data_IF_396451266830
#
_entry.id   IF_396451266830
#
_cell.length_a   1.000
_cell.length_b   1.000
_cell.length_c   1.000
_cell.angle_alpha   90.00
_cell.angle_beta   90.00
_cell.angle_gamma   90.00
#
_symmetry.space_group_name_H-M   'P 1'
#
loop_
_entity.id
_entity.type
_entity.pdbx_description
1 polymer ?
#
# COMPACT_ATOMS: atom_id res chain seq x y z
N UNK A 1 -3.61 1.21 -5.12
CA UNK A 1 -4.30 0.93 -3.77
C UNK A 1 -5.60 0.98 -3.57
N UNK A 2 -6.88 -0.11 -3.13
CA UNK A 2 -8.15 0.41 -3.13
C UNK A 2 -8.23 -0.61 -2.64
N UNK A 3 -9.32 -1.79 -2.94
CA UNK A 3 -9.96 -2.82 -2.26
C UNK A 3 -8.72 -4.04 -1.94
N UNK A 4 -8.24 -3.80 -3.34
CA UNK A 4 -6.77 -4.87 -2.76
C UNK A 4 -5.69 -3.83 -3.41
N UNK A 5 -4.67 -4.11 -3.59
CA UNK A 5 -3.13 -3.13 -3.13
C UNK A 5 -1.72 -4.55 -4.02
N UNK A 6 -1.26 -3.61 -4.94
CA UNK A 6 -0.45 -4.55 -5.92
C UNK A 6 0.61 -3.54 -5.85
N UNK A 7 1.74 -3.98 -5.70
CA UNK A 7 3.37 -3.41 -6.58
C UNK A 7 3.99 -3.93 -7.56
N UNK A 8 4.14 -3.46 -8.79
CA UNK A 8 4.62 -3.57 -9.74
C UNK A 8 6.25 -3.18 -10.08
N UNK A 9 6.71 -3.41 -10.26
CA UNK A 9 8.42 -3.64 -10.48
C UNK A 9 8.88 -3.78 -11.64
N UNK A 10 9.36 -3.04 -12.91
CA UNK A 10 9.86 -3.25 -13.94
C UNK A 10 11.29 -3.31 -13.76
N UNK A 11 11.96 -5.04 -14.35
CA UNK A 11 13.24 -5.49 -14.17
C UNK A 11 13.73 -5.50 -15.15
N UNK A 12 15.18 -4.88 -14.37
CA UNK A 12 16.07 -5.45 -15.41
C UNK A 12 16.54 -6.89 -15.87
N UNK A 13 16.59 -7.75 -14.94
CA UNK A 13 16.83 -9.08 -15.02
C UNK A 13 15.71 -9.87 -15.13
N UNK A 14 15.04 -11.07 -15.63
CA UNK A 14 14.21 -12.34 -14.89
C UNK A 14 14.55 -12.61 -13.50
N UNK A 15 13.80 -12.91 -12.97
CA UNK A 15 13.93 -13.60 -11.60
C UNK A 15 14.45 -14.44 -11.26
N UNK A 16 15.44 -14.80 -10.15
CA UNK A 16 16.45 -15.82 -10.62
C UNK A 16 15.61 -17.61 -9.82
N UNK A 17 14.63 -17.36 -9.46
CA UNK A 17 13.14 -18.10 -8.79
C UNK A 17 11.92 -17.94 -9.15
N UNK A 18 11.51 -19.33 -8.87
CA UNK A 18 9.64 -19.31 -9.07
C UNK A 18 8.92 -19.17 -7.50
N UNK A 19 8.43 -17.74 -7.29
CA UNK A 19 7.51 -17.51 -6.03
C UNK A 19 5.96 -17.69 -6.17
N UNK A 20 5.24 -18.17 -5.61
CA UNK A 20 3.80 -18.51 -6.32
C UNK A 20 3.35 -16.78 -5.60
N UNK A 21 4.28 -16.25 -4.57
CA UNK A 21 3.51 -14.72 -4.25
C UNK A 21 3.86 -13.95 -5.29
N UNK A 22 4.43 -14.20 -6.59
CA UNK A 22 4.71 -13.16 -6.98
C UNK A 22 4.24 -13.77 -8.81
N UNK A 23 3.76 -12.96 -9.42
CA UNK A 23 3.26 -12.74 -10.40
C UNK A 23 3.82 -12.11 -11.77
N UNK A 24 4.46 -12.90 -12.77
CA UNK A 24 5.65 -11.96 -14.02
C UNK A 24 4.51 -11.36 -15.01
N UNK A 25 4.53 -10.28 -15.03
CA UNK A 25 3.92 -9.68 -16.30
C UNK A 25 4.90 -9.10 -17.01
N UNK A 26 4.01 -8.06 -18.15
CA UNK A 26 5.51 -7.08 -19.05
C UNK A 26 4.46 -5.30 -18.73
N UNK A 27 5.57 -4.65 -19.30
CA UNK A 27 5.01 -3.36 -18.91
C UNK A 27 4.38 -3.48 -20.90
N UNK A 28 3.56 -2.35 -21.32
CA UNK A 28 3.49 -2.24 -23.08
C UNK A 28 4.66 -2.48 -23.85
N UNK A 29 5.61 -1.98 -23.84
CA UNK A 29 6.77 -2.32 -24.48
C UNK A 29 7.67 -3.41 -23.81
N UNK A 30 7.05 -4.44 -23.50
CA UNK A 30 7.24 -5.84 -23.33
C UNK A 30 8.81 -5.94 -22.00
N UNK A 31 9.02 -5.06 -21.38
CA UNK A 31 9.67 -5.38 -20.63
C UNK A 31 9.22 -6.20 -19.35
N UNK A 32 10.14 -7.15 -18.60
CA UNK A 32 9.19 -7.68 -17.47
C UNK A 32 9.16 -7.14 -16.61
N UNK A 33 8.03 -7.73 -15.66
CA UNK A 33 7.45 -6.87 -14.54
C UNK A 33 7.46 -7.87 -13.08
N UNK A 34 7.64 -8.07 -11.67
CA UNK A 34 7.52 -8.41 -11.08
C UNK A 34 6.28 -7.99 -10.61
N UNK A 35 5.26 -8.78 -10.45
CA UNK A 35 3.70 -8.54 -9.67
C UNK A 35 3.42 -8.88 -8.57
N UNK A 36 3.80 -7.67 -6.81
CA UNK A 36 3.14 -8.34 -5.94
C UNK A 36 1.83 -7.83 -6.01
N UNK A 37 0.61 -8.91 -5.85
CA UNK A 37 -0.36 -8.67 -5.94
C UNK A 37 -1.85 -9.13 -4.67
N UNK A 38 -2.05 -8.65 -3.93
CA UNK A 38 -2.80 -8.71 -2.44
C UNK A 38 -4.21 -8.59 -2.68
N UNK A 39 -4.81 -9.43 -2.62
CA UNK A 39 -6.83 -9.16 -2.27
C UNK A 39 -7.23 -8.44 -1.55
N UNK A 40 -6.15 -8.14 -0.01
CA UNK A 40 -6.81 -7.32 0.95
C UNK A 40 -6.23 -6.24 1.10
N UNK A 41 -6.79 -4.73 1.24
CA UNK A 41 -6.45 -3.47 1.22
C UNK A 41 -7.02 -2.86 2.44
N UNK A 42 -7.98 -1.91 1.75
CA UNK A 42 -8.66 -0.92 2.55
C UNK A 42 -9.77 -0.94 3.17
N UNK A 43 -10.39 -2.80 2.90
CA UNK A 43 -11.70 -2.61 2.82
C UNK A 43 -12.49 -3.03 4.28
N UNK A 44 -11.27 -3.72 5.50
CA UNK A 44 -11.48 -3.73 6.32
C UNK A 44 -11.65 -2.16 7.23
N UNK A 45 -11.00 -1.35 6.82
CA UNK A 45 -10.41 0.16 7.24
C UNK A 45 -11.31 0.80 7.00
N UNK A 46 -12.27 0.87 5.82
CA UNK A 46 -13.46 1.46 5.65
C UNK A 46 -14.90 1.03 6.57
N UNK A 47 -14.62 -0.14 6.87
CA UNK A 47 -15.54 -0.86 7.67
C UNK A 47 -15.29 0.09 8.98
N UNK A 48 -14.19 -0.01 9.60
CA UNK A 48 -14.17 0.90 10.45
C UNK A 48 -14.93 2.36 10.76
N UNK A 49 -14.36 3.10 9.56
CA UNK A 49 -14.41 4.19 9.43
C UNK A 49 -16.02 4.70 9.54
N UNK A 50 -17.06 3.72 8.82
CA UNK A 50 -18.26 3.30 9.23
C UNK A 50 -18.71 3.66 10.39
N UNK A 51 -18.46 2.57 11.57
CA UNK A 51 -18.62 2.67 12.69
C UNK A 51 -18.51 3.47 13.59
N UNK A 52 -17.28 4.72 13.42
CA UNK A 52 -16.91 5.62 13.43
C UNK A 52 -17.90 7.22 13.22
N UNK A 53 -18.10 6.95 11.51
CA UNK A 53 -19.37 7.30 11.30
C UNK A 53 -21.04 7.30 11.63
N UNK A 54 -20.99 5.97 12.71
CA UNK A 54 -22.62 6.00 12.61
C UNK A 54 -22.47 6.01 14.17
N UNK A 55 -21.16 6.18 15.31
CA UNK A 55 -20.94 7.14 16.36
C UNK A 55 -21.03 8.41 16.34
N UNK A 56 -20.40 8.78 15.47
CA UNK A 56 -20.69 10.41 14.82
C UNK A 56 -22.06 11.08 14.94
N UNK A 57 -22.85 10.28 14.31
CA UNK A 57 -24.05 9.84 13.98
C UNK A 57 -25.03 10.40 14.86
N UNK A 58 -25.07 9.12 15.70
CA UNK A 58 -25.22 8.71 17.18
C UNK A 58 -25.74 9.44 18.59
N UNK A 59 -24.03 10.46 18.64
CA UNK A 59 -23.72 11.41 18.82
C UNK A 59 -24.78 12.39 18.84
N UNK A 60 -24.73 13.01 17.87
CA UNK A 60 -25.90 13.97 16.94
C UNK A 60 -24.75 15.13 16.49
N UNK A 61 -23.16 14.53 16.20
CA UNK A 61 -22.41 15.40 15.38
C UNK A 61 -21.84 14.49 14.40
N UNK A 62 -22.89 14.29 13.22
CA UNK A 62 -22.19 13.67 11.80
C UNK A 62 -20.83 14.17 11.46
N UNK A 63 -20.69 13.66 11.01
CA UNK A 63 -18.75 13.77 10.36
C UNK A 63 -18.79 13.14 8.82
N UNK A 64 -18.95 13.84 7.87
CA UNK A 64 -18.31 13.55 7.00
C UNK A 64 -17.67 12.82 6.53
N UNK A 65 -17.82 11.65 5.59
CA UNK A 65 -16.70 10.46 5.22
C UNK A 65 -15.78 11.18 5.00
N UNK A 66 -15.43 11.46 3.92
CA UNK A 66 -13.88 12.18 3.60
C UNK A 66 -13.31 12.98 4.64
N UNK A 67 -13.80 13.60 6.28
CA UNK A 67 -13.45 14.26 6.90
C UNK A 67 -13.20 13.55 8.16
N UNK A 68 -13.92 12.86 7.70
CA UNK A 68 -13.54 11.16 9.11
C UNK A 68 -12.57 10.52 8.44
N UNK A 69 -12.00 10.45 7.54
CA UNK A 69 -10.54 9.82 7.35
C UNK A 69 -9.62 10.33 7.60
N UNK A 70 -9.73 11.65 6.73
CA UNK A 70 -8.34 12.61 7.33
C UNK A 70 -8.27 12.90 8.87
N UNK A 71 -9.64 13.12 9.45
CA UNK A 71 -9.26 12.72 11.20
C UNK A 71 -8.43 11.87 11.68
N UNK A 72 -9.02 10.47 10.87
CA UNK A 72 -8.90 9.16 12.08
C UNK A 72 -7.12 8.59 11.05
N UNK A 73 -6.89 9.34 9.92
CA UNK A 73 -5.42 9.24 9.23
C UNK A 73 -4.57 9.97 10.32
N UNK A 74 -4.56 11.79 9.90
CA UNK A 74 -4.06 12.15 10.85
C UNK A 74 -3.24 11.74 12.73
N UNK A 75 -4.40 11.29 12.97
CA UNK A 75 -4.53 10.65 14.47
C UNK A 75 -3.57 9.59 14.43
N UNK A 76 -3.72 8.71 13.47
CA UNK A 76 -2.59 7.38 13.30
C UNK A 76 -1.57 7.93 13.09
N UNK A 77 -0.99 8.76 12.44
CA UNK A 77 0.43 9.73 12.88
C UNK A 77 0.54 9.53 14.12
N UNK A 78 0.19 9.72 15.27
CA UNK A 78 0.52 9.81 16.55
C UNK A 78 0.55 8.93 17.57
N UNK A 79 -0.14 7.73 17.63
CA UNK A 79 0.43 6.47 17.44
C UNK A 79 2.03 5.53 17.80
N UNK A 80 2.03 5.00 18.92
CA UNK A 80 3.41 3.94 18.97
C UNK A 80 3.57 3.42 17.75
N UNK A 81 4.98 3.69 17.35
CA UNK A 81 5.30 2.93 16.18
C UNK A 81 4.61 1.49 15.98
N UNK A 82 4.84 0.83 17.48
CA UNK A 82 4.44 -1.08 17.82
C UNK A 82 2.72 -1.16 17.66
N UNK A 83 2.09 0.06 17.25
CA UNK A 83 0.69 0.56 17.32
C UNK A 83 0.56 -0.21 18.68
N UNK A 84 1.06 0.13 19.85
CA UNK A 84 0.69 -0.06 21.30
C UNK A 84 0.41 -1.53 21.62
N UNK A 85 1.12 -2.41 20.71
CA UNK A 85 1.04 -3.99 20.80
C UNK A 85 -0.22 -3.87 20.47
N UNK A 86 -0.87 -3.56 19.19
CA UNK A 86 -2.02 -4.11 18.39
C UNK A 86 -1.61 -4.33 17.07
N UNK A 87 -2.44 -5.73 16.72
CA UNK A 87 -2.07 -6.62 15.50
C UNK A 87 -3.29 -6.34 14.87
N UNK A 88 -3.65 -6.36 13.36
CA UNK A 88 -4.77 -6.39 12.60
C UNK A 88 -4.57 -7.20 11.39
N UNK A 89 -5.20 -8.37 11.54
CA UNK A 89 -5.28 -8.90 9.91
C UNK A 89 -6.43 -8.65 9.34
N UNK A 90 -6.31 -8.45 7.84
CA UNK A 90 -7.48 -7.44 7.08
C UNK A 90 -8.05 -8.41 6.50
N UNK A 91 -8.20 -9.35 6.76
CA UNK A 91 -8.23 -10.44 5.62
C UNK A 91 -9.89 -10.61 5.57
N UNK A 92 -10.38 -9.98 4.64
CA UNK A 92 -11.77 -10.32 4.05
C UNK A 92 -12.33 -11.28 3.00
N UNK A 93 -10.80 -11.77 2.15
CA UNK A 93 -10.37 -12.63 1.98
C UNK A 93 -9.71 -13.71 1.48
N UNK A 94 -9.74 -14.37 0.83
CA UNK A 94 -7.94 -15.32 1.09
C UNK A 94 -7.04 -14.54 0.38
N UNK A 95 -5.85 -14.70 1.17
CA UNK A 95 -4.81 -13.64 0.91
C UNK A 95 -3.62 -14.87 0.20
N UNK A 96 -3.04 -14.77 -1.24
CA UNK A 96 -2.24 -16.05 -1.54
C UNK A 96 -0.77 -15.38 -1.08
N UNK A 97 -0.37 -14.62 -0.53
CA UNK A 97 0.93 -13.75 -0.37
C UNK A 97 1.08 -14.15 0.64
N UNK A 98 -0.18 -14.27 1.98
CA UNK A 98 0.31 -14.54 2.81
C UNK A 98 -0.07 -16.23 3.44
N UNK A 99 -0.58 -17.11 2.32
CA UNK A 99 -0.67 -18.95 2.33
C UNK A 99 -2.20 -18.37 3.22
N UNK A 100 -3.35 -17.40 2.91
CA UNK A 100 -4.38 -17.55 3.62
C UNK A 100 -5.72 -17.73 2.57
N UNK A 101 -6.21 -19.12 2.79
CA UNK A 101 -6.96 -19.68 1.57
C UNK A 101 -8.43 -18.90 1.83
N UNK A 102 -8.95 -18.49 3.20
CA UNK A 102 -10.12 -17.65 4.02
C UNK A 102 -9.37 -16.64 4.51
N UNK A 103 -10.96 -15.48 3.67
CA UNK A 103 -10.82 -14.28 4.91
C UNK A 103 -11.27 -14.58 6.38
N UNK A 104 -10.56 -13.43 6.88
CA UNK A 104 -11.19 -14.10 8.59
C UNK A 104 -10.46 -12.29 9.07
N UNK A 105 -11.00 -11.51 9.29
CA UNK A 105 -10.43 -10.21 10.11
C UNK A 105 -10.20 -10.57 11.45
N UNK A 106 -9.48 -10.20 11.95
CA UNK A 106 -9.23 -10.63 13.32
C UNK A 106 -8.54 -9.66 13.77
N UNK A 107 -8.51 -9.45 15.42
CA UNK A 107 -7.65 -7.85 16.00
C UNK A 107 -6.74 -8.75 17.32
N UNK A 108 -5.62 -8.73 17.47
CA UNK A 108 -5.04 -9.26 18.54
C UNK A 108 -4.14 -8.02 19.25
N UNK A 109 -4.58 -7.91 20.66
CA UNK A 109 -3.72 -7.32 21.45
C UNK A 109 -3.38 -7.40 22.49
N UNK A 110 -1.66 -7.61 23.52
CA UNK A 110 -1.63 -8.33 24.58
C UNK A 110 -2.20 -7.16 25.34
N UNK A 111 -2.07 -7.78 26.85
CA UNK A 111 -3.32 -7.38 28.19
C UNK A 111 -2.86 -5.79 28.60
N UNK A 112 -1.61 -5.73 28.46
CA UNK A 112 -0.83 -4.83 28.78
C UNK A 112 -0.75 -3.76 27.57
N UNK A 113 -0.91 -3.87 26.72
CA UNK A 113 -0.81 -2.92 25.40
C UNK A 113 -1.51 -1.92 25.60
N UNK A 114 -1.09 -0.36 24.82
CA UNK A 114 -1.97 0.80 24.66
C UNK A 114 -2.99 0.71 23.81
N UNK A 115 -4.17 0.21 24.21
CA UNK A 115 -5.76 0.17 23.21
C UNK A 115 -6.10 1.73 23.04
N UNK A 116 -5.74 2.31 22.10
CA UNK A 116 -6.36 3.79 22.01
C UNK A 116 -6.45 3.77 20.42
N UNK A 117 -7.30 4.71 20.09
CA UNK A 117 -7.54 5.11 18.30
C UNK A 117 -6.64 5.61 17.79
N UNK A 118 -5.50 5.96 17.90
CA UNK A 118 -4.47 6.41 17.23
C UNK A 118 -3.53 4.98 16.82
N UNK A 119 -3.25 4.43 17.81
CA UNK A 119 -2.76 2.77 17.55
C UNK A 119 -3.57 1.95 17.07
N UNK A 120 -4.91 2.25 17.31
CA UNK A 120 -5.69 0.91 16.35
C UNK A 120 -5.75 1.57 14.64
N UNK A 121 -5.90 2.71 14.96
CA UNK A 121 -5.55 3.26 13.46
C UNK A 121 -4.51 3.07 12.75
N UNK A 122 -3.61 3.09 13.41
CA UNK A 122 -1.86 2.99 12.70
C UNK A 122 -2.14 1.83 12.22
N UNK A 123 -2.08 0.52 12.86
CA UNK A 123 -1.90 -0.62 13.39
C UNK A 123 -3.50 -1.69 11.78
N UNK A 124 -4.77 -0.37 11.96
CA UNK A 124 -5.63 -0.76 10.56
C UNK A 124 -4.29 -0.27 9.32
N UNK A 125 -4.05 0.85 9.06
CA UNK A 125 -3.32 1.09 8.04
C UNK A 125 -1.81 0.14 7.88
N UNK A 126 -1.22 -0.06 8.44
CA UNK A 126 -0.12 -0.98 8.60
C UNK A 126 -1.10 -2.49 7.70
N UNK A 127 -1.77 -3.01 8.15
CA UNK A 127 -2.39 -4.21 7.80
C UNK A 127 -3.10 -3.89 6.38
N UNK A 128 -3.43 -2.77 5.40
CA UNK A 128 -3.50 -2.58 4.61
C UNK A 128 -2.31 -2.59 3.54
N UNK A 129 -1.46 -2.98 3.71
CA UNK A 129 0.19 -2.49 3.29
C UNK A 129 1.00 -4.41 3.33
N UNK A 130 -0.03 -4.36 4.61
CA UNK A 130 1.08 -6.08 5.61
C UNK A 130 1.30 -7.01 4.17
N UNK A 131 0.68 -7.65 3.48
CA UNK A 131 0.99 -8.64 2.76
C UNK A 131 1.76 -8.23 1.70
N UNK A 132 1.74 -7.43 0.94
CA UNK A 132 2.61 -6.47 0.15
C UNK A 132 3.86 -6.53 0.43
N UNK A 133 3.75 -5.99 1.85
CA UNK A 133 5.61 -6.30 2.17
C UNK A 133 6.26 -7.89 2.42
N UNK A 134 5.30 -8.96 2.31
CA UNK A 134 5.78 -9.96 2.38
C UNK A 134 5.74 -10.49 1.39
N UNK A 135 5.49 -9.94 -0.05
CA UNK A 135 5.45 -10.05 -1.56
C UNK A 135 7.11 -9.24 -1.86
N UNK A 136 6.95 -8.72 -1.31
CA UNK A 136 8.20 -7.40 -1.47
C UNK A 136 9.28 -7.33 -0.95
N UNK A 137 9.69 -8.26 0.22
CA UNK A 137 10.40 -8.59 1.38
C UNK A 137 10.97 -9.93 -0.45
N UNK A 138 10.26 -10.67 -0.58
CA UNK A 138 11.13 -11.63 -1.46
C UNK A 138 11.74 -10.63 -2.77
N UNK A 139 11.14 -10.07 -3.33
CA UNK A 139 12.17 -9.36 -4.35
C UNK A 139 13.16 -8.37 -3.38
N UNK A 140 12.94 -7.91 -2.68
CA UNK A 140 14.45 -7.23 -1.92
C UNK A 140 15.40 -8.24 -1.34
N UNK A 141 15.03 -8.95 -0.68
CA UNK A 141 15.79 -10.22 0.28
C UNK A 141 16.63 -11.17 -0.54
N UNK A 142 15.16 -12.12 -1.36
CA UNK A 142 15.60 -13.06 -2.29
C UNK A 142 16.53 -12.41 -3.60
N UNK A 143 15.44 -11.87 -4.27
CA UNK A 143 16.11 -11.38 -5.58
C UNK A 143 17.07 -10.21 -5.82
N UNK A 144 17.19 -9.81 -4.43
CA UNK A 144 17.83 -8.32 -4.69
C UNK A 144 17.80 -7.18 -5.31
N UNK A 145 16.54 -6.95 -5.75
CA UNK A 145 15.62 -5.97 -6.42
C UNK A 145 15.97 -4.62 -5.49
N UNK A 146 17.10 -3.96 -6.42
CA UNK A 146 17.30 -2.59 -5.36
C UNK A 146 15.81 -1.73 -6.53
N UNK A 147 14.72 -0.98 -5.27
CA UNK A 147 14.51 -0.08 -5.78
C UNK A 147 14.50 1.38 -5.31
N UNK A 148 14.61 2.39 -5.80
CA UNK A 148 15.46 3.82 -5.32
C UNK A 148 13.56 4.26 -4.92
N UNK A 149 12.49 4.72 -5.69
CA UNK A 149 11.51 4.62 -5.65
C UNK A 149 10.42 4.45 -6.19
N UNK A 150 9.08 4.06 -5.28
CA UNK A 150 8.06 3.93 -5.47
C UNK A 150 7.29 4.51 -6.08
N UNK A 151 6.02 4.78 -7.05
CA UNK A 151 5.15 5.87 -6.70
C UNK A 151 3.81 5.15 -6.40
N UNK A 152 3.02 5.89 -5.66
CA UNK A 152 1.68 5.17 -5.18
C UNK A 152 0.73 5.96 -5.43
N UNK A 153 -0.72 5.04 -5.84
CA UNK A 153 -1.61 5.46 -6.55
C UNK A 153 -2.84 5.17 -5.94
N UNK A 154 -3.82 5.72 -5.95
CA UNK A 154 -5.44 4.41 -5.33
C UNK A 154 -5.88 5.42 -3.94
N UNK A 155 -6.86 5.07 -3.46
CA UNK A 155 -7.92 5.67 -2.81
C UNK A 155 -7.30 5.70 -1.57
N UNK A 156 -6.38 4.55 -1.11
CA UNK A 156 -5.34 4.70 0.07
C UNK A 156 -4.51 6.01 0.69
N UNK A 157 -4.14 6.88 -0.88
CA UNK A 157 -2.90 8.01 -0.41
C UNK A 157 -4.05 9.45 -0.89
N UNK A 158 -5.19 9.27 -0.36
CA UNK A 158 -6.17 10.30 -0.91
C UNK A 158 -5.93 11.33 0.50
N UNK A 159 -5.54 10.60 1.45
CA UNK A 159 -5.07 11.64 2.95
C UNK A 159 -3.88 12.14 2.82
N UNK A 160 -3.17 13.08 2.33
CA UNK A 160 -2.17 13.48 2.08
C UNK A 160 -0.78 13.42 3.07
N UNK A 161 0.03 12.61 2.86
CA UNK A 161 1.17 12.20 3.22
C UNK A 161 1.36 11.06 4.44
N UNK A 162 -0.09 10.40 4.66
CA UNK A 162 0.00 9.36 5.92
C UNK A 162 0.06 7.99 5.25
N UNK A 163 -0.62 7.50 4.50
CA UNK A 163 -0.37 6.21 3.98
C UNK A 163 1.05 6.18 3.08
N UNK A 164 1.02 7.08 2.64
CA UNK A 164 2.61 7.47 2.08
C UNK A 164 3.61 7.37 2.96
N UNK A 165 3.18 7.72 4.31
CA UNK A 165 4.72 7.66 5.05
C UNK A 165 5.10 6.08 5.80
N UNK A 166 3.85 5.63 6.23
CA UNK A 166 3.55 4.19 6.38
C UNK A 166 4.01 3.23 5.38
N UNK A 167 3.80 3.32 3.92
CA UNK A 167 4.41 2.58 2.84
C UNK A 167 5.82 2.67 2.79
N UNK A 168 6.50 4.24 2.88
CA UNK A 168 7.75 4.29 3.01
C UNK A 168 8.27 3.39 4.17
N UNK A 169 8.36 3.95 5.46
CA UNK A 169 8.61 3.16 6.36
C UNK A 169 8.55 1.88 6.20
N UNK A 170 7.35 1.17 5.63
CA UNK A 170 7.34 -0.36 5.94
C UNK A 170 8.10 -1.18 4.83
N UNK A 171 8.18 -0.70 3.44
CA UNK A 171 9.17 -0.83 2.33
C UNK A 171 10.90 -0.64 2.80
N UNK A 172 10.77 0.38 3.32
CA UNK A 172 12.24 0.98 3.95
C UNK A 172 12.98 1.85 2.64
N UNK A 173 11.83 1.99 1.78
CA UNK A 173 12.27 2.81 0.28
C UNK A 173 11.39 4.23 0.02
N UNK A 174 11.92 5.22 -0.56
CA UNK A 174 10.96 6.21 -0.95
C UNK A 174 10.15 6.21 -1.68
N UNK A 175 8.42 6.78 -1.21
CA UNK A 175 7.46 6.86 -2.09
C UNK A 175 6.99 8.03 -2.46
N UNK A 176 6.92 8.06 -3.54
CA UNK A 176 5.85 9.18 -3.87
C UNK A 176 4.72 9.62 -4.47
N UNK A 177 4.33 10.19 -4.23
CA UNK A 177 2.66 10.27 -5.01
C UNK A 177 2.13 11.73 -5.59
N UNK A 178 1.73 11.56 -7.07
CA UNK A 178 1.34 12.34 -7.73
C UNK A 178 -0.05 13.09 -7.65
N UNK A 179 0.04 14.37 -7.74
CA UNK A 179 -1.74 14.85 -7.88
C UNK A 179 -2.62 14.38 -8.14
N UNK A 180 -2.19 13.16 -9.27
CA UNK A 180 -3.23 12.52 -10.10
C UNK A 180 -3.62 11.36 -9.78
N UNK A 181 -3.15 11.39 -8.39
CA UNK A 181 -2.99 9.30 -7.98
C UNK A 181 -3.94 8.86 -7.63
N UNK A 182 -5.23 9.79 -7.64
CA UNK A 182 -6.84 8.75 -7.44
C UNK A 182 -7.26 8.50 -8.45
N UNK A 183 -6.93 8.45 -9.42
CA UNK A 183 -7.27 7.35 -10.78
C UNK A 183 -6.20 6.57 -11.55
N UNK A 184 -5.23 6.51 -11.11
CA UNK A 184 -3.90 5.66 -11.31
C UNK A 184 -4.44 4.67 -13.16
N UNK A 185 -5.24 3.72 -12.63
CA UNK A 185 -5.29 2.98 -13.83
C UNK A 185 -6.12 3.00 -14.81
N UNK A 186 -6.88 3.82 -14.78
CA UNK A 186 -7.81 4.54 -16.27
C UNK A 186 -7.08 5.73 -16.81
N UNK A 187 -6.57 6.56 -15.66
CA UNK A 187 -5.31 7.43 -16.37
C UNK A 187 -4.46 7.10 -17.78
N UNK A 188 -3.32 6.04 -17.16
CA UNK A 188 -2.86 5.48 -17.82
C UNK A 188 -3.48 4.45 -18.72
N UNK A 189 -4.75 3.86 -18.86
CA UNK A 189 -4.93 3.42 -20.01
C UNK A 189 -5.72 4.67 -21.17
N UNK A 190 -6.13 5.76 -20.42
CA UNK A 190 -6.17 6.93 -21.47
C UNK A 190 -5.06 7.30 -22.15
N UNK A 191 -3.91 7.01 -21.32
CA UNK A 191 -2.38 7.63 -21.91
C UNK A 191 -1.96 7.04 -22.85
N UNK A 192 -2.43 5.35 -22.64
CA UNK A 192 -1.78 4.67 -23.73
C UNK A 192 -2.71 4.82 -25.37
N UNK A 193 -4.09 5.08 -25.17
CA UNK A 193 -4.89 5.74 -26.13
C UNK A 193 -4.38 7.12 -26.73
N UNK A 194 -4.35 7.40 -26.20
CA UNK A 194 -3.30 9.24 -26.53
C UNK A 194 -2.25 8.52 -27.15
N UNK A 195 -1.07 7.96 -27.17
CA UNK A 195 -0.02 7.56 -27.61
C UNK A 195 -0.62 6.80 -28.78
N UNK A 196 -1.70 5.99 -29.45
CA UNK A 196 -1.47 5.69 -30.49
C UNK A 196 -1.99 6.43 -31.37
N UNK A 197 -2.54 7.52 -30.71
CA UNK A 197 -2.91 8.68 -31.97
C UNK A 197 -1.75 9.96 -31.96
N UNK A 198 -1.58 10.07 -31.08
CA UNK A 198 -0.68 11.64 -30.31
C UNK A 198 0.56 11.20 -30.37
N UNK A 199 1.45 10.09 -30.92
CA UNK A 199 2.82 9.48 -30.31
C UNK A 199 4.05 9.89 -31.27
N UNK A 200 3.19 10.09 -32.49
CA UNK A 200 3.89 10.87 -33.59
C UNK A 200 5.43 10.54 -33.76
N UNK A 201 5.67 8.89 -33.51
CA UNK A 201 6.80 8.49 -34.03
C UNK A 201 7.49 8.10 -32.90
N UNK A 202 7.08 8.76 -31.71
CA UNK A 202 8.28 8.51 -30.44
C UNK A 202 7.90 7.03 -29.84
N UNK A 203 8.56 6.77 -29.43
CA UNK A 203 8.78 5.83 -28.38
C UNK A 203 7.70 6.22 -27.23
N UNK A 204 7.41 4.93 -26.68
CA UNK A 204 6.05 4.96 -25.66
C UNK A 204 6.65 5.92 -24.32
N UNK A 205 8.00 5.44 -24.09
CA UNK A 205 8.71 6.00 -22.87
C UNK A 205 8.96 7.52 -22.89
N UNK A 206 9.19 8.00 -25.07
CA UNK A 206 9.53 9.50 -25.10
C UNK A 206 8.27 10.36 -24.91
N UNK A 207 7.24 9.68 -25.47
CA UNK A 207 6.02 10.21 -25.37
C UNK A 207 5.75 10.84 -23.97
N UNK A 208 5.76 9.65 -23.25
CA UNK A 208 5.39 9.98 -22.01
C UNK A 208 6.21 11.10 -20.75
N UNK A 209 7.66 10.98 -21.50
CA UNK A 209 8.70 11.82 -20.77
C UNK A 209 8.66 13.60 -21.17
N UNK A 210 8.21 13.19 -22.46
CA UNK A 210 8.32 14.95 -23.04
C UNK A 210 7.03 15.74 -22.71
N UNK A 211 5.74 14.68 -23.35
CA UNK A 211 4.54 15.16 -23.04
C UNK A 211 3.34 14.99 -22.21
N UNK A 212 3.83 14.26 -20.86
CA UNK A 212 2.98 13.77 -19.48
C UNK A 212 3.44 14.11 -19.03
N UNK A 213 4.56 13.69 -18.74
CA UNK A 213 5.18 13.72 -17.13
C UNK A 213 5.85 15.13 -16.83
N UNK A 214 5.72 16.11 -17.72
CA UNK A 214 6.62 17.39 -17.68
C UNK A 214 5.72 18.21 -16.75
N UNK A 215 6.67 18.92 -16.08
CA UNK A 215 6.45 19.83 -14.63
C UNK A 215 5.00 19.03 -13.98
N UNK A 216 4.82 17.65 -13.62
CA UNK A 216 4.03 17.22 -12.98
C UNK A 216 4.26 16.71 -11.69
N UNK A 217 3.72 17.52 -10.59
CA UNK A 217 3.68 17.95 -9.38
C UNK A 217 3.75 16.78 -8.66
N UNK A 218 4.73 16.16 -7.74
CA UNK A 218 4.31 15.28 -6.49
C UNK A 218 5.00 15.29 -4.91
N UNK A 219 4.78 14.98 -4.42
CA UNK A 219 5.23 14.41 -3.16
C UNK A 219 5.77 13.06 -2.92
N UNK A 220 7.37 13.33 -2.51
CA UNK A 220 7.92 12.12 -2.48
C UNK A 220 8.69 12.13 -0.34
N UNK A 221 8.27 11.18 0.17
CA UNK A 221 8.64 10.65 1.33
C UNK A 221 9.76 9.81 1.74
N UNK A 222 10.79 10.09 2.17
CA UNK A 222 11.84 9.00 2.84
C UNK A 222 11.01 8.43 3.70
N UNK A 223 12.12 6.92 3.96
CA UNK A 223 11.13 5.98 5.30
C UNK A 223 12.13 6.43 6.18
N UNK A 224 11.50 6.67 7.34
CA UNK A 224 11.54 7.19 8.91
C UNK A 224 12.11 5.68 9.95
N UNK A 225 13.20 5.74 10.82
CA UNK A 225 13.95 5.35 10.71
C UNK A 225 12.67 4.31 11.97
N UNK A 226 12.34 5.13 12.71
CA UNK A 226 11.13 4.41 13.94
C UNK A 226 10.06 3.94 13.87
N UNK A 227 9.76 4.24 12.25
CA UNK A 227 8.13 3.70 11.95
C UNK A 227 8.76 2.34 10.89
N UNK A 228 9.74 2.33 10.38
CA UNK A 228 10.29 0.88 9.87
C UNK A 228 10.71 -0.04 10.97
N UNK A 229 10.52 0.13 12.05
CA UNK A 229 10.73 -0.73 13.38
C UNK A 229 9.29 -1.30 13.73
N UNK A 230 7.77 -0.63 13.55
CA UNK A 230 7.11 -0.28 14.18
C UNK A 230 6.24 -2.06 13.26
N UNK A 231 6.25 -1.95 11.65
CA UNK A 231 5.57 -2.86 10.68
C UNK A 231 6.82 -3.78 11.14
N UNK A 232 8.25 -4.15 11.05
CA UNK A 232 8.40 -5.34 11.51
C UNK A 232 7.75 -6.40 12.65
N UNK A 233 7.96 -5.51 13.50
CA UNK A 233 7.41 -5.99 14.77
C UNK A 233 5.82 -6.71 14.97
N UNK A 234 4.92 -5.91 13.91
CA UNK A 234 3.83 -6.40 13.20
C UNK A 234 4.23 -8.43 12.61
N UNK A 235 4.95 -8.18 11.43
CA UNK A 235 5.55 -9.28 10.78
C UNK A 235 6.39 -10.33 11.65
N UNK A 236 6.40 -10.25 13.12
CA UNK A 236 7.23 -11.14 13.61
C UNK A 236 6.24 -11.84 14.29
N UNK A 237 5.37 -10.98 14.53
CA UNK A 237 4.01 -11.65 15.42
C UNK A 237 2.89 -12.77 14.73
N UNK A 238 3.26 -12.76 13.25
CA UNK A 238 2.76 -13.72 12.43
C UNK A 238 3.03 -14.82 12.81
N UNK A 239 1.57 -16.02 12.90
CA UNK A 239 2.42 -17.20 13.53
C UNK A 239 2.25 -18.13 12.39
N UNK A 240 1.98 -17.49 10.86
CA UNK A 240 2.53 -18.26 9.95
C UNK A 240 3.68 -18.39 9.08
N UNK A 241 4.94 -17.84 9.32
CA UNK A 241 6.02 -18.54 9.26
C UNK A 241 6.50 -19.58 10.06
N UNK A 242 5.90 -20.87 9.48
CA UNK A 242 6.69 -22.10 10.25
C UNK A 242 7.79 -22.13 9.19
N UNK A 243 9.05 -22.20 9.45
CA UNK A 243 10.06 -22.59 8.36
C UNK A 243 9.75 -24.10 8.59
N UNK A 244 9.96 -24.66 7.51
CA UNK A 244 9.42 -26.30 6.54
C UNK A 244 11.06 -26.21 5.70
#
# INVERSE_FOLDING_TARGET
AGTSIFAMLVLDKPLKGYYPEIDVVTTPCGAPVAMVHCNNCSSELDAWVKIFGEFAQLSGHPIAKPALYDMLYYHALTGDPDCGNTVVYNFLSGEPVAGAENGRPMYFRTPDGKFNLANLFRAEIYSTMAALKLGMDILFEKEQVSVEKITGHGGLFKTKGVAQQFLADGLGCAVSVMKTAGEGGAWGMALLAAYTVCGGGKSLSEFLDSEVFVGMESTTLQPEKNGAKGLSLIHISEPTRRSY
#
